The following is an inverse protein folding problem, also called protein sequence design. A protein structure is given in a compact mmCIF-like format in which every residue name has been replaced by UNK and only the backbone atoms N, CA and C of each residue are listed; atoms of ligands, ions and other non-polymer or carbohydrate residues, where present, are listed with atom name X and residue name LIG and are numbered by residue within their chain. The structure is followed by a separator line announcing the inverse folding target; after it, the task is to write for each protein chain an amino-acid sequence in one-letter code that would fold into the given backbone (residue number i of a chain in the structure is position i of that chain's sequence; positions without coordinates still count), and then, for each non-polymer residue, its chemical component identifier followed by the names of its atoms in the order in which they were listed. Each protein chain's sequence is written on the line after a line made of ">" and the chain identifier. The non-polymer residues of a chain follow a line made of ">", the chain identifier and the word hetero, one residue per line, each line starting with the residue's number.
data_IF_081342851229
#
_entry.id   IF_081342851229
#
_cell.length_a   1.000
_cell.length_b   1.000
_cell.length_c   1.000
_cell.angle_alpha   90.00
_cell.angle_beta   90.00
_cell.angle_gamma   90.00
#
_symmetry.space_group_name_H-M   'P 1'
#
loop_
_entity.id
_entity.type
_entity.pdbx_description
1 polymer ?
2 non-polymer ?
3 water ?
#
# COMPACT_ATOMS: atom_id res chain seq x y z
N UNK A 53 18.18 13.95 -8.04
CA UNK A 53 17.54 14.03 -9.39
C UNK A 53 16.16 14.65 -9.30
N UNK A 54 15.41 14.65 -10.41
CA UNK A 54 13.97 14.96 -10.36
C UNK A 54 13.19 13.66 -10.17
N UNK A 55 11.91 13.78 -9.80
CA UNK A 55 11.12 12.62 -9.42
C UNK A 55 10.61 11.86 -10.64
N UNK A 56 11.00 10.60 -10.74
CA UNK A 56 10.64 9.72 -11.86
C UNK A 56 9.32 9.00 -11.59
N UNK A 57 8.46 8.93 -12.60
CA UNK A 57 7.24 8.16 -12.49
C UNK A 57 7.48 6.67 -12.65
N UNK A 58 6.57 5.88 -12.08
CA UNK A 58 6.65 4.42 -12.07
C UNK A 58 5.33 3.84 -11.57
N UNK A 59 5.18 2.52 -11.65
CA UNK A 59 4.01 1.84 -11.09
C UNK A 59 4.21 0.35 -10.84
N UNK A 60 3.37 -0.18 -9.94
CA UNK A 60 3.26 -1.59 -9.70
C UNK A 60 1.90 -1.97 -10.22
N UNK A 61 1.72 -3.26 -10.49
CA UNK A 61 0.46 -3.77 -10.97
C UNK A 61 0.12 -4.98 -10.10
N UNK A 62 -1.14 -5.06 -9.67
CA UNK A 62 -1.59 -6.14 -8.80
C UNK A 62 -2.05 -7.34 -9.63
N UNK A 63 -2.30 -8.46 -8.95
CA UNK A 63 -2.81 -9.68 -9.56
C UNK A 63 -4.08 -9.45 -10.40
N UNK A 64 -4.88 -8.46 -10.03
CA UNK A 64 -6.12 -8.19 -10.77
C UNK A 64 -5.94 -7.00 -11.70
N UNK A 65 -4.69 -6.70 -12.04
CA UNK A 65 -4.38 -5.64 -12.98
C UNK A 65 -4.71 -4.24 -12.46
N UNK A 66 -4.85 -4.10 -11.14
CA UNK A 66 -4.90 -2.76 -10.56
C UNK A 66 -3.49 -2.15 -10.64
N UNK A 67 -3.46 -0.88 -11.01
CA UNK A 67 -2.23 -0.13 -11.18
C UNK A 67 -2.02 0.79 -9.97
N UNK A 68 -0.88 0.61 -9.30
CA UNK A 68 -0.50 1.47 -8.18
C UNK A 68 0.60 2.41 -8.64
N UNK A 69 0.26 3.67 -8.85
CA UNK A 69 1.27 4.59 -9.32
C UNK A 69 2.10 5.19 -8.17
N UNK A 70 3.38 5.40 -8.46
CA UNK A 70 4.27 6.09 -7.56
C UNK A 70 5.21 7.04 -8.30
N UNK A 71 5.82 7.96 -7.55
CA UNK A 71 6.99 8.72 -7.98
C UNK A 71 8.15 8.35 -7.08
N UNK A 72 9.37 8.38 -7.62
CA UNK A 72 10.55 8.11 -6.82
C UNK A 72 11.79 8.91 -7.20
N UNK A 73 12.75 8.88 -6.28
CA UNK A 73 14.04 9.48 -6.39
C UNK A 73 15.04 8.44 -5.88
N UNK A 74 16.09 8.18 -6.66
CA UNK A 74 17.17 7.27 -6.27
C UNK A 74 18.53 7.98 -6.34
N UNK A 75 19.22 8.12 -5.20
CA UNK A 75 20.58 8.70 -5.14
C UNK A 75 21.55 7.57 -4.81
N UNK A 76 22.70 7.88 -4.22
CA UNK A 76 23.68 6.84 -3.93
C UNK A 76 23.05 5.50 -3.44
N UNK A 77 22.88 5.34 -2.13
CA UNK A 77 22.29 4.11 -1.56
C UNK A 77 20.84 4.32 -1.09
N UNK A 78 20.26 5.43 -1.50
CA UNK A 78 18.98 5.86 -1.01
C UNK A 78 17.92 5.72 -2.09
N UNK A 79 16.77 5.16 -1.73
CA UNK A 79 15.63 5.21 -2.62
C UNK A 79 14.41 5.69 -1.84
N UNK A 80 13.82 6.78 -2.29
CA UNK A 80 12.65 7.34 -1.66
C UNK A 80 11.51 7.25 -2.65
N UNK A 81 10.42 6.62 -2.24
CA UNK A 81 9.31 6.36 -3.12
C UNK A 81 7.97 6.73 -2.46
N UNK A 82 7.17 7.53 -3.15
CA UNK A 82 5.83 7.90 -2.69
C UNK A 82 4.75 7.35 -3.63
N UNK A 83 3.68 6.76 -3.08
CA UNK A 83 2.52 6.34 -3.87
C UNK A 83 1.65 7.58 -4.08
N UNK A 84 1.16 7.78 -5.30
CA UNK A 84 0.55 9.07 -5.66
C UNK A 84 -0.92 8.99 -6.06
N UNK A 85 -1.49 7.79 -6.09
CA UNK A 85 -2.88 7.62 -6.48
C UNK A 85 -3.89 8.28 -5.53
N UNK A 86 -3.55 8.36 -4.24
CA UNK A 86 -4.48 8.84 -3.23
C UNK A 86 -3.99 10.07 -2.46
N UNK A 87 -3.46 11.09 -3.15
CA UNK A 87 -3.04 12.30 -2.44
C UNK A 87 -4.28 13.11 -2.11
N UNK A 88 -4.63 13.22 -0.82
CA UNK A 88 -5.86 13.90 -0.45
C UNK A 88 -5.75 15.38 -0.77
N UNK A 89 -6.88 16.07 -0.86
CA UNK A 89 -6.90 17.49 -1.21
C UNK A 89 -8.03 18.18 -0.47
N UNK A 90 -7.86 19.48 -0.23
CA UNK A 90 -8.97 20.30 0.18
C UNK A 90 -9.72 20.74 -1.05
N UNK A 91 -10.99 20.34 -1.10
CA UNK A 91 -11.82 20.59 -2.26
C UNK A 91 -12.51 21.93 -2.15
N UNK A 92 -12.60 22.45 -0.94
CA UNK A 92 -13.02 23.81 -0.75
C UNK A 92 -12.23 24.42 0.39
N UNK A 93 -12.55 25.68 0.77
CA UNK A 93 -11.81 26.31 1.86
C UNK A 93 -11.92 25.57 3.19
N UNK A 94 -12.90 24.68 3.34
CA UNK A 94 -13.10 24.04 4.64
C UNK A 94 -13.18 22.50 4.69
N UNK A 95 -13.08 21.83 3.55
CA UNK A 95 -13.24 20.37 3.54
C UNK A 95 -12.02 19.66 2.97
N UNK A 96 -11.41 18.81 3.79
CA UNK A 96 -10.35 17.91 3.31
C UNK A 96 -10.92 16.53 2.97
N UNK A 97 -10.74 16.10 1.73
CA UNK A 97 -11.13 14.74 1.38
C UNK A 97 -9.96 13.77 1.30
N UNK A 98 -10.01 12.68 2.06
CA UNK A 98 -9.06 11.57 1.91
C UNK A 98 -9.37 10.73 0.72
N UNK A 99 -8.31 10.23 0.10
CA UNK A 99 -8.45 9.34 -1.01
C UNK A 99 -7.89 7.98 -0.60
N UNK A 100 -8.38 6.92 -1.23
CA UNK A 100 -8.03 5.57 -0.83
C UNK A 100 -7.26 4.87 -1.92
N UNK A 101 -6.22 4.13 -1.55
CA UNK A 101 -5.79 3.02 -2.38
C UNK A 101 -6.64 1.82 -1.96
N UNK A 102 -7.39 1.27 -2.90
CA UNK A 102 -8.37 0.25 -2.58
C UNK A 102 -7.81 -1.09 -3.00
N UNK A 103 -7.61 -1.98 -2.04
CA UNK A 103 -7.08 -3.29 -2.35
C UNK A 103 -8.12 -4.37 -2.06
N UNK A 104 -8.50 -5.10 -3.10
CA UNK A 104 -9.54 -6.11 -3.01
C UNK A 104 -8.98 -7.45 -2.56
N UNK A 105 -9.89 -8.28 -2.06
CA UNK A 105 -9.62 -9.64 -1.62
C UNK A 105 -8.79 -10.45 -2.63
N UNK A 106 -9.15 -10.34 -3.91
CA UNK A 106 -8.40 -10.99 -5.00
C UNK A 106 -6.96 -10.48 -5.27
N UNK A 107 -6.63 -9.28 -4.78
CA UNK A 107 -5.22 -8.78 -4.76
C UNK A 107 -4.30 -9.46 -3.73
N UNK A 108 -4.89 -10.16 -2.77
CA UNK A 108 -4.11 -10.78 -1.68
C UNK A 108 -3.82 -12.25 -1.91
N UNK A 109 -2.73 -12.72 -1.33
CA UNK A 109 -2.42 -14.15 -1.33
C UNK A 109 -3.28 -14.93 -0.34
N UNK A 110 -3.42 -16.23 -0.62
CA UNK A 110 -4.15 -17.16 0.23
C UNK A 110 -3.30 -18.41 0.53
N UNK A 111 -3.34 -18.92 1.78
CA UNK A 111 -4.05 -18.45 2.99
C UNK A 111 -3.40 -17.22 3.65
N UNK A 112 -4.21 -16.40 4.32
CA UNK A 112 -3.65 -15.30 5.08
C UNK A 112 -3.53 -15.75 6.54
N UNK A 113 -2.40 -15.43 7.16
CA UNK A 113 -2.15 -15.77 8.57
C UNK A 113 -1.86 -14.55 9.39
N UNK A 114 -2.24 -14.56 10.67
CA UNK A 114 -1.77 -13.52 11.59
C UNK A 114 -2.10 -12.06 11.16
N UNK A 115 -3.28 -11.86 10.59
CA UNK A 115 -3.68 -10.56 10.06
C UNK A 115 -2.54 -9.91 9.25
N UNK A 116 -2.02 -10.69 8.31
CA UNK A 116 -0.97 -10.26 7.41
C UNK A 116 -1.50 -10.51 6.01
N UNK A 117 -1.71 -9.44 5.25
CA UNK A 117 -2.20 -9.55 3.89
C UNK A 117 -1.09 -9.16 2.95
N UNK A 118 -0.83 -10.06 2.01
CA UNK A 118 0.27 -9.92 1.11
C UNK A 118 -0.25 -9.69 -0.29
N UNK A 119 0.19 -8.59 -0.89
CA UNK A 119 -0.16 -8.19 -2.23
C UNK A 119 1.03 -8.42 -3.17
N UNK A 120 1.03 -9.55 -3.90
CA UNK A 120 2.07 -9.74 -4.92
C UNK A 120 1.94 -8.65 -5.95
N UNK A 121 3.09 -8.12 -6.37
CA UNK A 121 3.15 -7.01 -7.31
C UNK A 121 4.07 -7.33 -8.50
N UNK A 122 3.78 -6.71 -9.62
CA UNK A 122 4.58 -6.93 -10.80
C UNK A 122 5.09 -5.60 -11.28
N UNK A 123 6.33 -5.59 -11.75
CA UNK A 123 6.91 -4.39 -12.34
C UNK A 123 7.53 -3.53 -11.26
N UNK A 124 7.74 -2.25 -11.58
CA UNK A 124 8.27 -1.28 -10.62
C UNK A 124 9.59 -1.66 -9.99
N UNK A 125 9.87 -1.06 -8.84
CA UNK A 125 11.14 -1.26 -8.15
C UNK A 125 11.12 -2.40 -7.13
N UNK A 126 12.29 -2.90 -6.76
CA UNK A 126 12.44 -4.05 -5.87
C UNK A 126 13.25 -3.65 -4.64
N UNK A 127 12.55 -3.39 -3.52
CA UNK A 127 13.18 -2.89 -2.30
C UNK A 127 12.75 -3.65 -1.06
N UNK A 128 13.63 -3.65 -0.07
CA UNK A 128 13.30 -4.06 1.28
C UNK A 128 13.17 -2.75 2.05
N UNK A 129 11.93 -2.27 2.20
CA UNK A 129 11.70 -0.98 2.83
C UNK A 129 11.58 -1.14 4.37
N UNK A 130 11.63 -0.03 5.10
CA UNK A 130 11.20 -0.09 6.49
C UNK A 130 9.68 -0.13 6.52
N UNK A 131 9.17 -0.25 7.73
CA UNK A 131 7.75 -0.32 8.01
C UNK A 131 7.22 1.07 8.22
N UNK A 132 6.11 1.36 7.56
CA UNK A 132 5.42 2.63 7.77
C UNK A 132 4.03 2.31 8.26
N UNK A 133 3.54 3.10 9.23
CA UNK A 133 2.17 2.96 9.72
C UNK A 133 1.23 3.77 8.84
N UNK A 134 0.04 3.25 8.60
CA UNK A 134 -0.90 3.95 7.72
C UNK A 134 -2.30 3.98 8.32
N UNK A 135 -3.20 4.78 7.75
CA UNK A 135 -4.63 4.71 8.11
C UNK A 135 -5.25 3.67 7.22
N UNK A 136 -5.90 2.68 7.81
CA UNK A 136 -6.57 1.65 7.03
C UNK A 136 -8.04 1.67 7.30
N UNK A 137 -8.82 1.32 6.29
CA UNK A 137 -10.19 0.98 6.51
C UNK A 137 -10.36 -0.42 5.98
N UNK A 138 -10.70 -1.33 6.89
CA UNK A 138 -10.80 -2.76 6.62
C UNK A 138 -12.30 -3.06 6.49
N UNK A 139 -12.73 -3.41 5.28
CA UNK A 139 -14.15 -3.63 4.97
C UNK A 139 -14.44 -5.14 4.89
N UNK A 140 -15.37 -5.61 5.72
CA UNK A 140 -15.75 -7.03 5.76
C UNK A 140 -16.77 -7.43 4.71
N UNK A 141 -16.92 -8.73 4.48
CA UNK A 141 -17.94 -9.22 3.53
C UNK A 141 -19.36 -8.76 3.86
N UNK A 142 -19.61 -8.46 5.13
CA UNK A 142 -20.93 -8.00 5.54
C UNK A 142 -21.08 -6.45 5.51
N UNK A 143 -20.13 -5.79 4.83
CA UNK A 143 -20.06 -4.31 4.66
C UNK A 143 -19.79 -3.50 5.92
N UNK A 144 -19.65 -4.21 7.03
CA UNK A 144 -19.14 -3.64 8.27
C UNK A 144 -17.68 -3.21 7.99
N UNK A 145 -17.19 -2.17 8.67
CA UNK A 145 -15.82 -1.70 8.46
C UNK A 145 -15.16 -1.16 9.72
N UNK A 146 -13.84 -1.31 9.76
CA UNK A 146 -13.03 -0.98 10.93
C UNK A 146 -11.86 -0.10 10.52
N UNK A 147 -11.71 1.01 11.22
CA UNK A 147 -10.62 1.94 10.98
C UNK A 147 -9.47 1.50 11.86
N UNK A 148 -8.28 1.35 11.27
CA UNK A 148 -7.11 0.81 11.97
C UNK A 148 -5.83 1.50 11.58
N UNK A 149 -4.87 1.55 12.50
CA UNK A 149 -3.48 1.78 12.16
C UNK A 149 -2.93 0.46 11.58
N UNK A 150 -2.65 0.49 10.28
CA UNK A 150 -1.93 -0.60 9.62
C UNK A 150 -0.44 -0.36 9.55
N UNK A 151 0.30 -1.41 9.24
CA UNK A 151 1.75 -1.29 9.10
C UNK A 151 2.12 -1.91 7.77
N UNK A 152 2.83 -1.13 6.95
CA UNK A 152 3.11 -1.53 5.57
C UNK A 152 4.62 -1.59 5.31
N UNK A 153 5.05 -2.63 4.62
CA UNK A 153 6.42 -2.72 4.09
C UNK A 153 6.39 -3.15 2.62
N UNK A 154 7.45 -2.79 1.89
CA UNK A 154 7.74 -3.44 0.59
C UNK A 154 8.84 -4.45 0.84
N UNK A 155 8.70 -5.64 0.27
CA UNK A 155 9.69 -6.71 0.43
C UNK A 155 9.87 -7.41 -0.94
N UNK A 156 10.96 -8.16 -1.11
CA UNK A 156 11.17 -8.90 -2.37
C UNK A 156 11.18 -10.42 -2.17
N UNK A 157 10.41 -11.12 -3.00
CA UNK A 157 10.35 -12.57 -2.98
C UNK A 157 10.22 -13.14 -4.41
N UNK A 158 11.10 -14.07 -4.76
CA UNK A 158 11.12 -14.65 -6.13
C UNK A 158 11.37 -13.56 -7.19
N UNK A 159 12.19 -12.57 -6.82
CA UNK A 159 12.43 -11.39 -7.64
C UNK A 159 11.20 -10.53 -7.86
N UNK A 160 10.12 -10.79 -7.12
CA UNK A 160 8.93 -9.95 -7.27
C UNK A 160 8.73 -9.00 -6.07
N UNK A 161 8.36 -7.75 -6.34
CA UNK A 161 8.03 -6.98 -5.15
C UNK A 161 6.68 -7.45 -4.56
N UNK A 162 6.58 -7.40 -3.23
CA UNK A 162 5.34 -7.67 -2.53
C UNK A 162 5.09 -6.58 -1.50
N UNK A 163 3.83 -6.20 -1.33
CA UNK A 163 3.48 -5.24 -0.30
C UNK A 163 2.88 -6.00 0.88
N UNK A 164 3.45 -5.79 2.06
CA UNK A 164 3.04 -6.49 3.28
C UNK A 164 2.18 -5.53 4.08
N UNK A 165 0.95 -5.93 4.31
CA UNK A 165 0.04 -5.11 5.07
C UNK A 165 -0.41 -5.86 6.32
N UNK A 166 -0.12 -5.29 7.48
CA UNK A 166 -0.49 -5.92 8.73
C UNK A 166 -1.41 -5.03 9.51
N UNK A 167 -2.45 -5.65 10.05
CA UNK A 167 -3.42 -4.93 10.86
C UNK A 167 -3.93 -5.79 12.01
N UNK A 168 -5.05 -5.37 12.60
CA UNK A 168 -5.63 -6.02 13.77
C UNK A 168 -6.72 -7.02 13.37
N UNK A 169 -7.11 -7.91 14.32
CA UNK A 169 -8.23 -8.82 14.11
C UNK A 169 -9.53 -8.08 13.83
N UNK A 170 -10.33 -8.65 12.94
CA UNK A 170 -11.69 -8.19 12.67
C UNK A 170 -12.65 -9.39 12.71
N UNK A 171 -13.90 -9.16 13.19
CA UNK A 171 -14.96 -10.16 13.29
C UNK A 171 -15.59 -10.51 11.93
N UNK A 172 -14.80 -11.18 11.07
CA UNK A 172 -15.28 -11.62 9.76
C UNK A 172 -14.20 -11.78 8.70
N UNK A 173 -14.60 -12.15 7.48
CA UNK A 173 -13.71 -12.18 6.31
C UNK A 173 -13.65 -10.84 5.56
N UNK A 174 -12.44 -10.48 5.10
CA UNK A 174 -12.16 -9.19 4.44
C UNK A 174 -12.53 -9.21 2.96
N UNK A 175 -13.24 -8.18 2.55
CA UNK A 175 -13.62 -7.96 1.18
C UNK A 175 -12.61 -6.96 0.59
N UNK A 176 -12.19 -6.00 1.41
CA UNK A 176 -11.41 -4.88 0.91
C UNK A 176 -10.62 -4.17 2.00
N UNK A 177 -9.40 -3.77 1.68
CA UNK A 177 -8.64 -2.86 2.53
C UNK A 177 -8.38 -1.58 1.75
N UNK A 178 -8.71 -0.45 2.38
CA UNK A 178 -8.46 0.89 1.81
C UNK A 178 -7.35 1.57 2.60
N UNK A 179 -6.31 2.00 1.92
CA UNK A 179 -5.25 2.74 2.56
C UNK A 179 -5.62 4.20 2.35
N UNK A 180 -5.89 4.92 3.44
CA UNK A 180 -6.37 6.31 3.40
C UNK A 180 -5.22 7.32 3.57
N UNK A 181 -4.04 6.81 3.88
CA UNK A 181 -2.83 7.58 4.10
C UNK A 181 -2.00 7.76 2.84
N UNK A 182 -1.29 8.89 2.73
CA UNK A 182 -0.30 9.07 1.69
C UNK A 182 1.00 8.41 2.13
N UNK A 183 1.39 7.38 1.39
CA UNK A 183 2.52 6.55 1.76
C UNK A 183 3.80 7.00 1.06
N UNK A 184 4.87 7.19 1.82
CA UNK A 184 6.20 7.36 1.23
C UNK A 184 7.19 6.49 2.03
N UNK A 185 8.02 5.72 1.33
CA UNK A 185 9.04 4.94 1.99
C UNK A 185 10.39 5.55 1.70
N UNK A 186 11.18 5.75 2.74
CA UNK A 186 12.62 5.99 2.59
C UNK A 186 13.37 4.66 2.75
N UNK A 187 14.13 4.25 1.72
CA UNK A 187 14.76 2.94 1.74
C UNK A 187 16.29 3.03 1.61
N UNK A 188 16.99 2.07 2.20
CA UNK A 188 18.45 1.95 2.04
C UNK A 188 18.72 0.78 1.14
N UNK A 189 19.44 1.04 0.05
CA UNK A 189 19.81 0.01 -0.90
C UNK A 189 21.25 -0.44 -0.62
N UNK A 190 21.40 -1.70 -0.19
CA UNK A 190 22.73 -2.36 -0.08
C UNK A 190 23.69 -1.82 0.97
X LIG B 1 14.06 -15.14 -3.02
X LIG B 1 12.76 -15.52 -3.69
X LIG B 1 14.09 -13.63 -2.85
X LIG B 1 14.12 -15.84 -1.68
X LIG B 1 15.26 -15.54 -3.86
#
# INVERSE_FOLDING_TARGET
>A
XGSSHHHHHHSSGLVPRGSHXASXTGGQQXGRGSEFASIGPPTTXVTGTVSPGRATNGQFVTKTAKVLRYKFVRWDALLIIQFIDNIGVMENPTFYRNKSIELRSADFLSPMLNNTYIVPLNGGVRVESPTIPVQLEVILENNSSFIQVGFVRLTVKNGNPHMIIQCNPVPGNIKMIKIKSVMLFTCLIG
>B hetero
1 PO4 P O1 O2 O3 O4
#
